data_IF_126407187202
#
_entry.id   IF_126407187202
#
_cell.length_a   1.000
_cell.length_b   1.000
_cell.length_c   1.000
_cell.angle_alpha   90.00
_cell.angle_beta   90.00
_cell.angle_gamma   90.00
#
_symmetry.space_group_name_H-M   'P 1'
#
loop_
_entity.id
_entity.type
_entity.pdbx_description
1 polymer ?
#
# COMPACT_ATOMS: atom_id res chain seq x y z
N UNK A 1 14.44 -1.84 11.83
CA UNK A 1 13.23 -1.88 11.29
C UNK A 1 12.35 -0.73 11.49
N UNK A 2 12.06 0.73 10.62
CA UNK A 2 11.22 1.65 11.02
C UNK A 2 10.20 1.23 10.97
N UNK A 3 9.00 1.96 11.36
CA UNK A 3 7.60 1.83 11.57
C UNK A 3 7.14 1.93 10.13
N UNK A 4 7.71 2.64 9.60
CA UNK A 4 7.39 2.77 7.88
C UNK A 4 7.43 1.81 7.11
N UNK A 5 8.52 1.23 7.30
CA UNK A 5 9.17 -0.01 6.48
C UNK A 5 8.20 -1.21 7.11
N UNK A 6 7.95 -1.29 8.68
CA UNK A 6 7.27 -2.21 9.26
C UNK A 6 5.44 -2.42 8.37
N UNK A 7 5.45 -1.52 8.32
CA UNK A 7 3.55 -0.70 7.93
C UNK A 7 3.76 -1.64 6.22
N UNK A 8 4.36 -0.75 5.47
CA UNK A 8 4.81 -1.15 4.43
C UNK A 8 4.85 -2.31 3.81
N UNK A 9 5.46 -3.86 4.74
CA UNK A 9 5.82 -4.54 4.63
C UNK A 9 4.51 -5.36 4.89
N UNK A 10 3.34 -4.95 6.00
CA UNK A 10 2.46 -4.96 6.21
C UNK A 10 1.09 -5.17 5.12
N UNK A 11 1.39 -3.71 3.87
CA UNK A 11 0.77 -3.20 3.22
C UNK A 11 0.91 -4.47 1.35
N UNK A 12 2.14 -4.74 1.72
CA UNK A 12 3.22 -5.99 0.93
C UNK A 12 2.45 -6.78 0.74
N UNK A 13 1.90 -7.55 1.75
CA UNK A 13 1.83 -8.76 2.56
C UNK A 13 0.22 -8.59 1.88
N UNK A 14 -0.75 -7.61 2.69
CA UNK A 14 -1.54 -8.07 2.02
C UNK A 14 -2.28 -7.72 0.70
N UNK A 15 -1.77 -6.65 -0.12
CA UNK A 15 -1.45 -7.13 -1.77
C UNK A 15 -1.52 -8.40 -2.43
N UNK A 16 0.10 -8.61 -1.92
CA UNK A 16 -0.06 -9.97 -2.36
C UNK A 16 -0.99 -11.74 -2.16
N UNK A 17 -1.57 -11.27 -0.80
CA UNK A 17 -2.78 -12.03 -0.16
C UNK A 17 -3.86 -12.11 -0.75
N UNK A 18 -4.33 -10.63 -1.55
CA UNK A 18 -5.83 -9.94 -1.81
C UNK A 18 -5.47 -10.94 -3.41
N UNK A 19 -4.09 -10.51 -4.25
CA UNK A 19 -4.18 -11.50 -5.76
C UNK A 19 -4.38 -12.78 -5.53
N UNK A 20 -3.58 -13.39 -4.60
CA UNK A 20 -3.59 -14.60 -4.47
C UNK A 20 -5.35 -15.26 -4.23
N UNK A 21 -6.22 -14.49 -3.39
CA UNK A 21 -7.06 -14.84 -3.06
C UNK A 21 -8.13 -14.71 -4.27
N UNK A 22 -8.22 -13.43 -5.37
CA UNK A 22 -8.78 -12.80 -6.04
C UNK A 22 -8.27 -13.90 -7.19
N UNK A 23 -7.62 -14.80 -7.00
CA UNK A 23 -7.16 -15.80 -8.46
C UNK A 23 -6.63 -14.76 -9.50
N UNK A 24 -5.70 -13.72 -9.69
CA UNK A 24 -5.24 -12.79 -10.40
C UNK A 24 -3.67 -13.24 -10.87
N UNK A 25 -3.97 -13.84 -12.21
CA UNK A 25 -2.92 -14.02 -12.83
C UNK A 25 -1.97 -13.17 -12.79
N UNK A 26 -1.40 -11.70 -11.96
CA UNK A 26 -0.73 -11.18 -11.96
C UNK A 26 -0.37 -10.41 -10.27
N UNK A 27 -0.16 -11.45 -10.28
CA UNK A 27 0.61 -11.69 -8.28
C UNK A 27 1.91 -11.11 -8.44
N UNK A 28 1.67 -9.82 -7.69
CA UNK A 28 3.12 -8.69 -7.64
C UNK A 28 4.50 -9.42 -7.00
N UNK A 29 5.81 -9.67 -8.14
CA UNK A 29 6.78 -9.82 -7.30
C UNK A 29 7.17 -8.31 -6.26
N UNK A 30 7.63 -9.47 -5.04
CA UNK A 30 8.05 -8.82 -3.81
C UNK A 30 9.82 -7.58 -4.18
N UNK A 31 9.69 -7.40 -5.02
CA UNK A 31 11.02 -6.35 -6.03
C UNK A 31 11.48 -5.64 -4.66
N UNK A 32 12.01 -4.60 -4.70
CA UNK A 32 12.84 -3.94 -3.78
C UNK A 32 11.57 -2.44 -4.27
N UNK A 33 11.58 -2.08 -5.90
CA UNK A 33 10.68 -0.93 -6.17
C UNK A 33 9.57 -1.47 -5.64
N UNK A 34 9.02 -2.53 -5.25
CA UNK A 34 7.61 -2.84 -4.52
C UNK A 34 7.46 -2.73 -3.11
N UNK A 35 8.55 -2.72 -2.60
CA UNK A 35 8.60 -2.54 -1.53
C UNK A 35 8.67 -1.16 -0.81
N UNK A 36 9.27 -0.60 -1.73
CA UNK A 36 9.42 0.95 -1.70
C UNK A 36 8.13 1.67 -2.29
N UNK A 37 7.70 0.96 -2.77
CA UNK A 37 6.03 2.49 -3.43
C UNK A 37 4.96 1.51 -1.98
N UNK A 38 5.30 0.30 -1.88
CA UNK A 38 4.11 0.26 -0.46
C UNK A 38 4.86 1.19 1.07
N UNK A 39 5.97 1.49 1.36
CA UNK A 39 6.50 2.57 2.24
C UNK A 39 6.08 3.97 1.63
N UNK A 40 5.76 4.62 0.35
CA UNK A 40 5.66 5.63 0.60
C UNK A 40 4.02 5.79 0.62
N UNK A 41 3.38 4.46 -0.32
CA UNK A 41 1.55 4.52 0.22
C UNK A 41 1.88 4.63 1.92
N UNK A 42 2.23 4.09 2.94
CA UNK A 42 1.93 4.26 4.29
C UNK A 42 2.75 5.79 4.62
N UNK A 43 3.67 6.44 4.02
CA UNK A 43 4.03 7.59 4.21
C UNK A 43 2.46 8.61 4.15
N UNK A 44 2.35 8.50 2.94
CA UNK A 44 1.17 9.66 2.49
C UNK A 44 -0.25 9.17 3.11
N UNK A 45 -0.40 7.88 3.65
CA UNK A 45 -1.53 7.25 4.65
C UNK A 45 -1.19 8.17 6.02
N UNK A 46 0.09 8.07 6.60
CA UNK A 46 0.07 8.60 7.63
C UNK A 46 -0.19 10.17 7.61
N UNK A 47 0.28 10.77 6.81
CA UNK A 47 -0.30 12.75 6.27
C UNK A 47 -1.51 12.95 5.70
N UNK A 48 -2.40 11.61 5.40
CA UNK A 48 -3.52 12.10 5.13
C UNK A 48 -4.55 11.89 7.02
N UNK A 49 -3.71 10.97 7.81
CA UNK A 49 -4.28 10.24 9.12
C UNK A 49 -4.22 11.69 9.83
N UNK A 50 -3.34 12.18 10.06
CA UNK A 50 -3.27 14.07 10.25
C UNK A 50 -3.85 14.96 9.83
N UNK A 51 -4.41 15.06 8.68
CA UNK A 51 -5.44 16.08 8.32
C UNK A 51 -6.89 15.72 8.80
N UNK A 52 -7.61 17.06 9.55
CA UNK A 52 -8.62 16.76 9.75
C UNK A 52 -9.89 15.90 9.00
N UNK A 53 -10.55 15.19 9.75
CA UNK A 53 -11.28 13.72 9.30
C UNK A 53 -12.42 15.35 8.42
N UNK A 54 -12.32 15.65 7.42
CA UNK A 54 -13.64 16.32 6.48
C UNK A 54 -12.72 15.49 4.95
N UNK A 55 -12.72 14.57 4.69
CA UNK A 55 -12.61 14.14 3.19
C UNK A 55 -12.70 12.52 2.97
N UNK A 56 -13.69 12.24 3.12
CA UNK A 56 -14.20 11.27 1.67
C UNK A 56 -13.12 9.90 1.57
N UNK A 57 -13.41 8.79 2.26
CA UNK A 57 -13.39 7.20 1.85
C UNK A 57 -11.86 7.51 0.82
N UNK A 58 -11.28 6.44 1.41
CA UNK A 58 -10.58 5.56 1.21
C UNK A 58 -10.52 4.87 -0.44
N UNK A 59 -9.45 5.85 -1.28
CA UNK A 59 -9.84 5.94 -2.83
C UNK A 59 -8.77 4.47 -2.92
N UNK A 60 -8.77 3.41 -3.29
CA UNK A 60 -8.42 1.97 -3.29
C UNK A 60 -7.16 1.26 -3.24
N UNK A 61 -6.54 1.28 -2.97
CA UNK A 61 -4.99 0.66 -2.82
C UNK A 61 -4.72 1.00 -4.11
N UNK A 62 -5.03 0.38 -5.24
CA UNK A 62 -4.56 -0.22 -6.26
C UNK A 62 -4.65 0.89 -7.26
N UNK A 63 -5.76 2.29 -6.81
CA UNK A 63 -5.56 3.73 -7.62
C UNK A 63 -3.96 4.90 -7.07
N UNK A 64 -4.08 3.94 -5.75
CA UNK A 64 -3.12 4.82 -4.78
C UNK A 64 -1.25 4.40 -5.50
N UNK A 65 -1.83 2.98 -6.01
CA UNK A 65 -0.08 2.14 -6.17
C UNK A 65 0.02 2.49 -7.82
N UNK A 66 -1.02 2.94 -8.81
CA UNK A 66 -1.19 3.28 -10.24
C UNK A 66 -0.58 4.51 -10.19
N UNK A 67 -0.96 5.55 -9.21
CA UNK A 67 -0.25 7.05 -9.41
C UNK A 67 1.03 7.20 -9.37
N UNK A 68 1.76 6.37 -9.07
CA UNK A 68 3.12 6.88 -8.88
C UNK A 68 4.22 5.12 -9.29
#
# INVERSE_FOLDING_TARGET
>A
MNQIQLEGWHLANLHILRCLKEGDDEVPEPTQMFFYRCCAATLGNIEKRDRPKDQTQYKSFHETCQRY
#
